data_IF_910684127682
#
_entry.id   IF_910684127682
#
_cell.length_a   1.000
_cell.length_b   1.000
_cell.length_c   1.000
_cell.angle_alpha   90.00
_cell.angle_beta   90.00
_cell.angle_gamma   90.00
#
_symmetry.space_group_name_H-M   'P 1'
#
loop_
_entity.id
_entity.type
_entity.pdbx_description
1 polymer ?
#
# COMPACT_ATOMS: atom_id res chain seq x y z
N UNK A 1 3.19 12.37 12.36
CA UNK A 1 1.84 12.59 12.10
C UNK A 1 0.79 11.75 13.00
N UNK A 2 0.00 12.26 13.56
CA UNK A 2 -0.63 11.51 14.36
C UNK A 2 -2.17 11.02 13.47
N UNK A 3 -2.37 9.75 13.61
CA UNK A 3 -3.17 8.72 12.58
C UNK A 3 -4.27 9.41 13.29
N UNK A 4 -5.83 9.64 12.75
CA UNK A 4 -6.51 9.65 13.69
C UNK A 4 -8.10 9.56 12.88
N UNK A 5 -7.81 8.77 11.76
CA UNK A 5 -9.13 8.74 10.67
C UNK A 5 -8.51 7.62 9.83
N UNK A 6 -9.06 6.64 9.23
CA UNK A 6 -8.74 5.81 8.31
C UNK A 6 -7.59 6.84 6.71
N UNK A 7 -8.50 7.77 6.38
CA UNK A 7 -7.57 8.58 5.19
C UNK A 7 -6.19 8.90 5.93
N UNK A 8 -6.11 9.26 7.26
CA UNK A 8 -4.89 9.62 8.08
C UNK A 8 -3.59 8.31 7.70
N UNK A 9 -4.31 7.53 8.16
CA UNK A 9 -3.79 5.82 7.87
C UNK A 9 -4.04 5.56 6.63
N UNK A 10 -4.07 5.34 5.55
CA UNK A 10 -4.02 5.37 4.24
C UNK A 10 -2.99 6.47 3.73
N UNK A 11 -2.95 7.61 3.97
CA UNK A 11 -1.63 8.57 3.82
C UNK A 11 -0.44 8.09 4.29
N UNK A 12 -0.24 7.64 5.66
CA UNK A 12 0.92 7.14 6.06
C UNK A 12 1.47 6.22 6.07
N UNK A 13 0.30 5.27 5.58
CA UNK A 13 0.82 3.82 4.77
C UNK A 13 1.15 4.19 3.56
N UNK A 14 1.01 5.11 2.58
CA UNK A 14 1.16 5.52 1.31
C UNK A 14 2.82 6.39 1.40
N UNK A 15 3.24 6.85 2.74
CA UNK A 15 4.73 7.61 3.07
C UNK A 15 5.68 6.22 3.56
N UNK A 16 5.11 5.12 3.81
CA UNK A 16 5.76 4.06 4.49
C UNK A 16 6.17 2.94 2.92
N UNK A 17 5.18 2.83 2.18
CA UNK A 17 5.19 2.28 1.09
C UNK A 17 6.28 3.20 -0.08
N UNK A 18 6.16 4.10 -0.41
CA UNK A 18 7.27 5.19 -0.91
C UNK A 18 8.63 4.93 0.10
N UNK A 19 8.94 4.88 1.19
CA UNK A 19 10.35 5.03 2.03
C UNK A 19 10.65 3.48 1.59
N UNK A 20 9.73 2.69 1.33
CA UNK A 20 10.33 1.23 1.00
C UNK A 20 10.44 1.08 0.22
N UNK A 21 9.63 1.22 -0.71
CA UNK A 21 9.98 1.03 -2.39
C UNK A 21 11.90 1.67 -2.44
N UNK A 22 11.86 2.95 -1.88
CA UNK A 22 12.89 4.21 -2.20
C UNK A 22 14.30 3.05 -2.01
N UNK A 23 14.04 2.58 -0.65
CA UNK A 23 15.12 1.61 -0.06
C UNK A 23 15.19 0.33 -0.71
N UNK A 24 14.42 -0.04 -1.18
CA UNK A 24 14.70 -1.68 -1.95
C UNK A 24 15.47 -1.15 -3.03
N UNK A 25 14.91 -0.61 -3.95
CA UNK A 25 15.72 -0.06 -5.03
C UNK A 25 16.69 0.28 -4.93
N UNK A 26 17.29 1.28 -3.92
CA UNK A 26 18.92 1.41 -3.76
C UNK A 26 19.59 0.10 -3.48
N UNK A 27 18.95 -0.76 -2.61
CA UNK A 27 19.75 -2.19 -2.21
C UNK A 27 19.85 -3.03 -3.85
N UNK A 28 18.50 -3.12 -4.30
CA UNK A 28 18.30 -4.06 -5.32
C UNK A 28 19.69 -3.98 -6.14
N UNK A 29 20.26 -2.82 -6.26
CA UNK A 29 21.74 -2.37 -7.48
C UNK A 29 22.57 -3.02 -6.63
N UNK A 30 23.10 -3.14 -5.21
CA UNK A 30 24.07 -3.51 -4.38
C UNK A 30 23.91 -4.74 -3.74
N UNK A 31 23.04 -4.92 -3.46
CA UNK A 31 22.16 -6.52 -3.18
C UNK A 31 20.82 -6.89 -3.81
N UNK A 32 21.08 -7.66 -4.68
CA UNK A 32 20.14 -8.09 -5.32
C UNK A 32 18.96 -8.77 -4.54
N UNK A 33 19.55 -9.56 -3.80
CA UNK A 33 18.76 -10.84 -3.26
C UNK A 33 18.36 -10.27 -1.65
N UNK A 34 18.77 -9.15 -1.24
CA UNK A 34 18.08 -8.48 -0.28
C UNK A 34 16.93 -7.39 -0.59
N UNK A 35 17.57 -6.87 -1.65
CA UNK A 35 16.53 -5.68 -2.40
C UNK A 35 14.98 -6.30 -2.68
N UNK A 36 15.08 -7.70 -3.72
CA UNK A 36 14.18 -8.20 -4.15
C UNK A 36 13.34 -8.95 -2.72
N UNK A 37 13.89 -9.27 -1.85
CA UNK A 37 13.09 -9.51 -0.32
C UNK A 37 12.34 -8.55 0.04
N UNK A 38 13.13 -7.13 0.17
CA UNK A 38 12.62 -6.04 0.49
C UNK A 38 10.98 -5.40 -0.39
N UNK A 39 11.64 -5.77 -1.74
CA UNK A 39 10.59 -5.83 -2.24
C UNK A 39 9.37 -6.72 -1.99
N UNK A 40 9.67 -7.54 -2.32
CA UNK A 40 8.62 -9.38 -2.02
C UNK A 40 7.71 -8.09 -0.90
N UNK A 41 8.25 -8.72 0.27
CA UNK A 41 7.87 -7.95 1.28
C UNK A 41 6.70 -6.87 1.78
N UNK A 42 7.67 -6.02 0.64
CA UNK A 42 6.35 -4.55 0.63
C UNK A 42 5.82 -4.60 -0.36
N UNK A 43 5.71 -5.54 -1.35
CA UNK A 43 4.58 -5.77 -2.56
C UNK A 43 3.69 -6.88 -1.89
N UNK A 44 3.61 -7.59 -0.56
CA UNK A 44 2.83 -8.01 0.10
C UNK A 44 2.09 -7.59 0.99
N UNK A 45 2.79 -6.22 1.64
CA UNK A 45 2.21 -5.26 1.97
C UNK A 45 0.89 -4.73 1.45
N UNK A 46 1.33 -4.39 0.85
CA UNK A 46 0.30 -3.97 -0.25
C UNK A 46 -0.94 -4.53 -0.80
N UNK A 47 -0.73 -6.03 -1.19
CA UNK A 47 -2.12 -6.80 -2.14
C UNK A 47 -2.20 -7.48 -0.84
N UNK A 48 -1.72 -7.67 0.63
CA UNK A 48 -2.82 -8.27 1.43
C UNK A 48 -2.87 -7.92 2.95
N UNK A 49 -2.84 -6.49 2.64
CA UNK A 49 -3.27 -5.64 3.77
C UNK A 49 -3.82 -4.25 2.81
N UNK A 50 -3.07 -3.24 2.66
CA UNK A 50 -3.60 -1.85 2.27
C UNK A 50 -4.60 -1.92 1.39
N UNK A 51 -4.59 -2.74 -0.18
CA UNK A 51 -5.14 -2.45 -1.31
C UNK A 51 -6.55 -3.58 -0.42
N UNK A 52 -6.97 -4.35 0.12
CA UNK A 52 -7.58 -4.94 0.99
C UNK A 52 -8.54 -3.86 1.88
N UNK A 53 -7.81 -3.34 2.71
CA UNK A 53 -8.43 -2.21 3.61
C UNK A 53 -8.88 -1.04 2.58
N UNK A 54 -8.55 -0.84 1.66
CA UNK A 54 -9.09 0.42 0.42
C UNK A 54 -10.39 -0.39 0.86
N UNK A 55 -10.65 -1.46 -0.69
CA UNK A 55 -11.33 -1.83 -1.02
C UNK A 55 -12.59 -2.49 -0.31
N UNK A 56 -11.88 -3.03 1.01
CA UNK A 56 -13.30 -3.34 1.81
C UNK A 56 -14.17 -2.39 2.68
N UNK A 57 -13.14 -1.42 3.15
CA UNK A 57 -13.24 -0.55 4.34
C UNK A 57 -13.57 0.82 4.04
N UNK A 58 -13.06 1.14 2.88
CA UNK A 58 -12.98 3.06 2.64
C UNK A 58 -13.58 3.57 1.69
N UNK A 59 -13.24 2.59 0.02
CA UNK A 59 -13.73 2.51 -0.86
C UNK A 59 -15.05 2.55 -1.46
N UNK A 60 -15.68 1.86 -0.50
CA UNK A 60 -17.35 1.48 -0.60
C UNK A 60 -17.88 3.22 -0.30
N UNK A 61 -17.16 3.62 0.59
CA UNK A 61 -17.79 5.09 0.77
C UNK A 61 -17.55 6.34 -0.21
N UNK A 62 -16.65 6.09 -1.39
CA UNK A 62 -16.90 7.15 -2.21
C UNK A 62 -17.22 6.70 -3.18
N UNK A 63 -17.93 5.44 -3.63
CA UNK A 63 -18.91 4.60 -4.62
C UNK A 63 -18.19 4.10 -6.01
N UNK A 64 -18.69 4.64 -6.89
CA UNK A 64 -18.33 4.73 -8.24
C UNK A 64 -16.70 5.00 -8.63
N UNK A 65 -16.65 6.81 -8.29
CA UNK A 65 -15.25 7.16 -8.21
C UNK A 65 -14.07 6.04 -7.27
N UNK A 66 -14.58 5.32 -6.87
CA UNK A 66 -13.16 4.08 -6.01
C UNK A 66 -13.52 3.47 -7.44
N UNK A 67 -14.09 3.16 -8.26
CA UNK A 67 -13.59 2.00 -8.86
C UNK A 67 -12.55 1.80 -9.87
N UNK A 68 -12.07 2.75 -10.50
CA UNK A 68 -10.72 2.73 -10.93
C UNK A 68 -9.66 2.32 -10.04
N UNK A 69 -9.66 2.70 -9.37
CA UNK A 69 -8.63 2.46 -7.92
C UNK A 69 -8.45 1.02 -7.65
N UNK A 70 -10.12 0.65 -7.43
CA UNK A 70 -9.92 -0.76 -7.11
C UNK A 70 -9.47 -2.01 -7.78
N UNK A 71 -9.89 -1.35 -9.30
CA UNK A 71 -9.28 -2.04 -10.52
C UNK A 71 -8.09 -2.38 -10.57
N UNK A 72 -7.09 -1.03 -10.30
CA UNK A 72 -6.05 -0.86 -10.43
C UNK A 72 -5.08 -2.11 -9.18
N UNK A 73 -5.97 -2.29 -8.46
CA UNK A 73 -5.19 -3.06 -7.40
C UNK A 73 -5.08 -4.66 -7.92
N UNK A 74 -5.54 -4.93 -8.93
CA UNK A 74 -5.48 -6.44 -9.53
C UNK A 74 -3.82 -6.25 -11.24
N UNK A 75 -4.01 -5.05 -11.13
CA UNK A 75 -2.31 -4.98 -12.38
C UNK A 75 -1.95 -4.61 -11.27
N UNK A 76 -1.63 -4.10 -9.57
CA UNK A 76 -0.55 -4.04 -8.68
C UNK A 76 -0.40 -5.13 -8.63
N UNK A 77 -1.60 -6.32 -7.65
CA UNK A 77 -0.96 -7.96 -7.71
C UNK A 77 -0.31 -8.58 -8.57
N UNK A 78 -1.00 -8.60 -10.01
CA UNK A 78 -0.41 -9.41 -10.87
C UNK A 78 0.63 -9.22 -11.84
N UNK A 79 1.19 -7.93 -11.93
CA UNK A 79 2.17 -7.33 -12.65
C UNK A 79 3.18 -7.21 -11.17
N UNK A 80 3.07 -6.63 -10.44
CA UNK A 80 3.73 -6.97 -9.42
C UNK A 80 4.51 -8.24 -8.69
N UNK A 81 3.58 -9.29 -8.63
CA UNK A 81 4.29 -10.57 -8.47
C UNK A 81 5.31 -11.24 -9.67
N UNK A 82 4.78 -11.26 -10.44
CA UNK A 82 5.52 -11.20 -12.06
C UNK A 82 6.96 -10.48 -11.81
N UNK A 83 6.67 -9.51 -11.91
CA UNK A 83 8.14 -8.29 -12.14
C UNK A 83 8.93 -8.98 -11.02
N UNK A 84 8.63 -8.69 -9.77
CA UNK A 84 9.29 -9.18 -8.70
C UNK A 84 9.76 -10.80 -8.47
N UNK A 85 9.36 -11.69 -9.13
CA UNK A 85 9.81 -13.38 -9.25
C UNK A 85 10.82 -13.43 -10.46
N UNK A 86 10.23 -12.50 -11.35
CA UNK A 86 11.49 -12.63 -12.41
C UNK A 86 12.59 -11.79 -12.05
N UNK A 87 13.10 -11.13 -11.31
CA UNK A 87 14.01 -10.08 -10.97
C UNK A 87 14.68 -8.95 -12.11
N UNK A 88 13.52 -9.21 -12.86
CA UNK A 88 13.76 -8.00 -14.15
C UNK A 88 13.76 -6.56 -13.44
N UNK A 89 15.07 -6.12 -13.36
CA UNK A 89 14.85 -4.62 -12.80
C UNK A 89 14.19 -3.76 -13.20
N UNK A 90 13.96 -3.83 -14.73
CA UNK A 90 13.39 -3.14 -15.64
C UNK A 90 11.62 -2.64 -15.16
N UNK A 91 11.24 -4.07 -15.06
CA UNK A 91 9.61 -4.05 -14.80
C UNK A 91 9.71 -3.98 -13.54
N UNK A 92 10.40 -4.23 -12.37
CA UNK A 92 10.40 -3.79 -10.57
C UNK A 92 10.33 -2.05 -11.15
N UNK A 93 10.98 -1.58 -11.70
CA UNK A 93 11.11 -0.29 -11.70
C UNK A 93 9.78 0.71 -12.30
N UNK A 94 9.25 0.08 -13.32
CA UNK A 94 8.10 0.08 -13.90
C UNK A 94 6.74 -0.26 -12.72
N UNK A 95 6.60 -1.52 -12.06
CA UNK A 95 5.57 -1.79 -11.16
C UNK A 95 5.84 -0.58 -9.97
N UNK A 96 7.34 -0.45 -9.38
CA UNK A 96 7.43 0.22 -8.28
C UNK A 96 6.37 2.01 -8.76
N UNK A 97 6.52 2.34 -10.14
CA UNK A 97 6.17 3.56 -10.53
C UNK A 97 4.44 3.21 -10.27
N UNK A 98 3.93 2.08 -10.97
CA UNK A 98 2.65 1.92 -10.80
C UNK A 98 2.35 2.50 -9.49
N UNK A 99 2.02 1.69 -8.18
CA UNK A 99 2.42 1.70 -7.16
C UNK A 99 1.98 3.34 -6.72
N UNK A 100 2.94 3.61 -6.97
CA UNK A 100 3.46 4.97 -6.31
C UNK A 100 2.71 6.22 -7.04
N UNK A 101 2.55 6.06 -8.46
CA UNK A 101 1.31 6.66 -9.27
C UNK A 101 0.10 6.67 -8.75
N UNK A 102 -0.20 5.49 -8.11
CA UNK A 102 -1.73 5.15 -7.83
C UNK A 102 -2.20 5.53 -6.48
N UNK A 103 -1.44 5.44 -5.40
CA UNK A 103 -1.20 6.26 -4.35
C UNK A 103 -0.77 7.55 -4.10
N UNK A 104 -0.67 8.22 -5.11
CA UNK A 104 -0.74 9.68 -5.35
C UNK A 104 -1.87 9.93 -6.03
N UNK A 105 -2.71 9.67 -7.20
CA UNK A 105 -3.85 9.70 -7.64
C UNK A 105 -5.00 9.58 -6.33
N UNK A 106 -4.70 8.62 -5.52
CA UNK A 106 -6.10 8.00 -4.73
C UNK A 106 -5.80 9.68 -3.78
N UNK A 107 -4.44 10.04 -3.42
CA UNK A 107 -4.58 11.08 -2.49
C UNK A 107 -5.08 12.33 -2.78
N UNK A 108 -5.07 12.79 -4.40
CA UNK A 108 -5.02 13.78 -5.09
C UNK A 108 -6.90 14.03 -5.54
N UNK A 109 -6.95 13.11 -6.19
CA UNK A 109 -8.44 12.82 -6.54
C UNK A 109 -9.46 12.30 -5.53
N UNK A 110 -9.35 11.46 -4.43
CA UNK A 110 -10.21 10.48 -4.02
C UNK A 110 -10.67 11.20 -2.35
N UNK A 111 -9.22 11.19 -1.80
CA UNK A 111 -8.98 11.13 -0.14
C UNK A 111 -9.23 12.39 0.33
N UNK A 112 -9.37 13.57 -0.98
CA UNK A 112 -9.62 15.02 -0.93
C UNK A 112 -11.14 15.36 -0.95
N UNK A 113 -12.15 13.90 -1.38
CA UNK A 113 -13.38 14.20 -0.86
C UNK A 113 -14.09 14.62 0.16
N UNK A 114 -14.95 15.02 0.58
CA UNK A 114 -15.49 15.04 1.98
C UNK A 114 -16.44 13.59 2.40
N UNK A 115 -15.77 12.79 2.88
CA UNK A 115 -17.01 11.30 3.00
C UNK A 115 -17.03 11.12 4.35
N UNK A 116 -17.77 10.57 5.07
CA UNK A 116 -18.18 9.61 6.33
C UNK A 116 -17.54 8.27 6.31
N UNK A 117 -16.12 8.27 7.10
CA UNK A 117 -15.67 6.53 7.05
C UNK A 117 -16.18 6.25 8.40
N UNK A 118 -17.08 5.55 9.14
CA UNK A 118 -17.71 5.07 10.02
C UNK A 118 -16.87 3.48 9.99
N UNK A 119 -15.67 3.42 9.46
CA UNK A 119 -15.06 2.06 9.24
C UNK A 119 -13.73 2.12 10.04
N UNK A 120 -13.56 3.48 10.85
CA UNK A 120 -12.20 3.41 11.51
C UNK A 120 -11.66 2.23 12.96
N UNK A 121 -13.03 1.95 13.57
CA UNK A 121 -12.60 0.80 14.59
C UNK A 121 -12.62 -0.66 13.91
N UNK A 122 -13.32 -1.07 12.89
CA UNK A 122 -13.39 -1.85 12.05
C UNK A 122 -11.61 -2.09 11.41
N UNK A 123 -11.08 -0.97 10.41
CA UNK A 123 -9.47 -0.89 10.67
C UNK A 123 -8.67 -1.53 11.40
N UNK A 124 -8.62 -0.57 12.97
CA UNK A 124 -7.89 -0.95 14.10
C UNK A 124 -8.15 -2.53 14.45
N UNK A 125 -9.29 -3.37 14.40
CA UNK A 125 -9.27 -4.23 14.48
C UNK A 125 -8.51 -5.29 13.56
N UNK A 126 -8.80 -4.69 12.33
CA UNK A 126 -8.08 -5.94 11.48
C UNK A 126 -6.73 -5.82 11.33
N UNK A 127 -5.84 -4.36 11.76
CA UNK A 127 -4.53 -4.15 12.33
C UNK A 127 -4.38 -5.08 13.09
N UNK A 128 -4.94 -5.23 14.37
CA UNK A 128 -4.17 -6.33 15.24
C UNK A 128 -4.16 -7.48 14.83
N UNK A 129 -5.11 -7.81 13.83
CA UNK A 129 -4.95 -9.26 13.13
C UNK A 129 -3.54 -9.65 11.95
N UNK A 130 -3.36 -8.53 11.54
CA UNK A 130 -2.81 -8.17 10.55
C UNK A 130 -0.51 -8.54 10.94
N UNK A 131 -0.46 -10.17 11.62
CA UNK A 131 1.10 -9.86 12.15
C UNK A 131 2.05 -8.87 11.88
N UNK A 132 2.43 -8.73 10.74
CA UNK A 132 3.51 -8.39 10.01
C UNK A 132 3.44 -6.58 10.31
N UNK A 133 2.37 -6.03 10.62
CA UNK A 133 1.81 -4.56 10.49
C UNK A 133 2.51 -3.44 11.02
N UNK A 134 3.11 -3.80 12.15
CA UNK A 134 4.13 -2.90 13.58
C UNK A 134 5.20 -3.08 12.60
N UNK A 135 5.94 -4.33 12.11
CA UNK A 135 7.42 -4.44 11.64
C UNK A 135 7.21 -3.74 10.35
N UNK A 136 6.22 -3.66 9.70
CA UNK A 136 6.50 -3.17 8.45
C UNK A 136 6.13 -1.37 8.42
N UNK A 137 5.28 -0.91 8.98
CA UNK A 137 5.23 0.38 9.03
C UNK A 137 5.76 1.21 10.58
N UNK A 138 6.13 0.10 11.46
CA UNK A 138 6.64 1.02 12.47
C UNK A 138 5.80 1.40 13.79
N UNK A 139 4.21 1.69 13.00
CA UNK A 139 3.36 2.16 13.83
C UNK A 139 2.78 1.09 15.29
N UNK A 140 2.92 1.79 16.41
CA UNK A 140 2.25 0.66 17.71
C UNK A 140 1.04 0.59 17.68
N UNK A 141 -0.16 -0.18 17.64
CA UNK A 141 -1.23 -0.05 18.06
C UNK A 141 -1.43 -0.75 19.45
N UNK A 142 -1.79 0.26 20.15
CA UNK A 142 -1.92 -0.09 21.47
C UNK A 142 -3.65 -0.97 21.55
N UNK A 143 -3.07 -2.00 22.03
CA UNK A 143 -4.01 -3.65 22.52
C UNK A 143 -4.95 -3.21 23.35
#
# INVERSE_FOLDING_TARGET
MFVHNALDLLRFEHAVIRLRFSIAMEILDRDPELGLSLLRETHNFVVKWHAIIEDKYVFPSFGDKAKPFSNDHLLIDKYGTNSISQGRKDWIQRYVKIVLDHNLNEERELFIMPVDLDSWNKILEEIKRYPDYTRITGMRVES
#
